data_IF_786099560403
#
_entry.id   IF_786099560403
#
_cell.length_a   1.000
_cell.length_b   1.000
_cell.length_c   1.000
_cell.angle_alpha   90.00
_cell.angle_beta   90.00
_cell.angle_gamma   90.00
#
_symmetry.space_group_name_H-M   'P 1'
#
loop_
_entity.id
_entity.type
_entity.pdbx_description
1 polymer ?
#
# COMPACT_ATOMS: atom_id res chain seq x y z
N UNK A 1 4.14 -15.17 3.63
CA UNK A 1 4.33 -14.89 5.18
C UNK A 1 6.07 -13.44 4.57
N UNK A 2 5.94 -12.17 4.72
CA UNK A 2 6.72 -11.25 3.98
C UNK A 2 7.96 -11.38 4.35
N UNK A 3 8.41 -12.16 5.34
CA UNK A 3 9.52 -12.47 5.93
C UNK A 3 10.41 -13.74 4.41
N UNK A 4 9.45 -14.36 3.53
CA UNK A 4 9.86 -15.18 3.01
C UNK A 4 10.43 -14.74 1.61
N UNK A 5 9.49 -13.39 1.37
CA UNK A 5 9.84 -12.93 -0.16
C UNK A 5 10.64 -11.96 -0.03
N UNK A 6 11.02 -10.97 0.96
CA UNK A 6 12.36 -9.73 1.38
C UNK A 6 13.35 -10.83 2.19
N UNK A 7 13.47 -11.89 2.31
CA UNK A 7 14.49 -12.31 3.41
C UNK A 7 14.87 -11.99 4.45
N UNK A 8 13.39 -11.48 5.18
CA UNK A 8 13.81 -10.66 6.34
C UNK A 8 13.73 -11.45 7.61
N UNK A 9 14.02 -11.03 8.46
CA UNK A 9 13.40 -11.70 10.24
C UNK A 9 12.46 -11.04 10.78
N UNK A 10 12.28 -11.61 11.30
CA UNK A 10 10.86 -11.38 12.23
C UNK A 10 10.85 -10.26 13.48
N UNK A 11 12.28 -10.06 13.84
CA UNK A 11 12.26 -8.83 14.62
C UNK A 11 12.63 -7.38 13.54
N UNK A 12 12.79 -7.84 12.18
CA UNK A 12 13.02 -6.27 11.45
C UNK A 12 11.53 -5.89 10.80
N UNK A 13 10.17 -6.74 11.17
CA UNK A 13 9.12 -6.55 10.67
C UNK A 13 8.44 -5.93 11.68
N UNK A 14 7.47 -4.79 11.42
CA UNK A 14 6.87 -4.06 11.91
C UNK A 14 5.49 -3.76 11.39
N UNK A 15 4.76 -3.77 11.50
CA UNK A 15 2.85 -3.61 11.11
C UNK A 15 2.19 -2.62 11.90
N UNK A 16 1.64 -1.51 11.01
CA UNK A 16 0.42 -0.58 11.35
C UNK A 16 -0.50 -0.61 10.08
N UNK A 17 -1.84 -0.97 11.10
CA UNK A 17 -2.98 -1.22 10.27
C UNK A 17 -3.76 0.56 10.57
N UNK A 18 -4.02 1.43 9.44
CA UNK A 18 -4.64 2.37 9.85
C UNK A 18 -6.28 2.56 9.03
N UNK A 19 -6.80 2.92 9.79
CA UNK A 19 -8.59 2.99 9.03
C UNK A 19 -8.59 4.27 8.04
N UNK A 20 -9.18 4.28 6.97
CA UNK A 20 -9.53 5.43 6.15
C UNK A 20 -11.09 5.94 5.88
N UNK A 21 -11.74 6.88 6.40
CA UNK A 21 -12.76 6.42 6.17
C UNK A 21 -13.33 6.78 4.75
N UNK A 22 -14.23 6.14 3.90
CA UNK A 22 -14.47 6.03 2.57
C UNK A 22 -14.51 7.32 1.62
N UNK A 23 -15.19 8.32 1.83
CA UNK A 23 -15.23 9.43 1.87
C UNK A 23 -13.47 10.84 1.39
N UNK A 24 -12.78 9.93 2.28
CA UNK A 24 -11.48 10.25 2.33
C UNK A 24 -10.53 9.74 1.76
N UNK A 25 -10.83 8.44 1.14
CA UNK A 25 -9.82 7.66 0.15
C UNK A 25 -9.05 7.79 -0.99
N UNK A 26 -9.57 9.18 -1.31
CA UNK A 26 -9.15 9.47 -3.15
C UNK A 26 -8.14 10.66 -2.45
N UNK A 27 -8.31 11.41 -1.41
CA UNK A 27 -7.41 12.48 -1.18
C UNK A 27 -6.45 11.89 -0.31
N UNK A 28 -6.49 10.90 0.48
CA UNK A 28 -5.58 10.34 1.53
C UNK A 28 -4.90 9.17 0.99
N UNK A 29 -5.00 8.21 -0.11
CA UNK A 29 -4.46 7.06 -0.67
C UNK A 29 -4.39 7.26 -2.13
N UNK A 30 -5.27 7.60 -2.58
CA UNK A 30 -4.88 7.36 -4.23
C UNK A 30 -4.51 8.53 -4.36
N UNK A 31 -4.59 9.71 -4.73
CA UNK A 31 -4.17 10.97 -5.08
C UNK A 31 -2.13 11.15 -4.46
N UNK A 32 -1.96 10.50 -3.24
CA UNK A 32 -1.37 10.26 -2.58
C UNK A 32 -0.34 9.26 -2.56
N UNK A 33 -0.27 7.95 -2.94
CA UNK A 33 0.44 6.87 -2.90
C UNK A 33 0.39 6.06 -4.11
N UNK A 34 -1.21 6.14 -4.37
CA UNK A 34 -1.51 4.44 -6.04
C UNK A 34 -1.49 5.73 -7.33
N UNK A 35 -2.10 6.64 -7.16
CA UNK A 35 -1.76 7.50 -8.53
C UNK A 35 -0.39 8.12 -9.11
N UNK A 36 0.46 8.85 -8.54
CA UNK A 36 1.27 9.30 -8.99
C UNK A 36 2.95 8.05 -8.86
N UNK A 37 2.18 6.83 -8.57
CA UNK A 37 3.34 6.04 -8.46
C UNK A 37 2.59 4.40 -9.45
N UNK A 38 1.71 4.39 -10.43
CA UNK A 38 0.99 3.65 -10.75
C UNK A 38 2.01 2.40 -11.72
N UNK A 39 2.90 3.21 -12.59
CA UNK A 39 3.99 2.44 -13.09
C UNK A 39 4.96 1.60 -12.49
N UNK A 40 5.14 1.62 -10.87
CA UNK A 40 6.26 1.55 -9.99
C UNK A 40 5.44 -0.01 -9.41
N UNK A 41 4.12 0.38 -9.17
CA UNK A 41 3.42 -0.67 -8.57
C UNK A 41 3.44 -2.31 -8.74
N UNK A 42 4.38 -3.22 -7.99
CA UNK A 42 3.87 -4.23 -7.94
C UNK A 42 2.92 -5.36 -8.70
N UNK A 43 1.92 -4.50 -8.09
CA UNK A 43 0.21 -4.73 -8.55
C UNK A 43 -0.48 -3.43 -8.44
N UNK A 44 -0.58 -3.41 -9.69
CA UNK A 44 -1.50 -2.45 -10.15
C UNK A 44 -2.88 -2.88 -9.49
N UNK A 45 -4.20 -1.66 -9.09
CA UNK A 45 -5.32 -1.55 -8.71
C UNK A 45 -5.91 -1.74 -9.78
N UNK A 46 -7.36 -2.68 -9.91
CA UNK A 46 -8.25 -3.38 -10.92
C UNK A 46 -9.34 -2.36 -10.74
N UNK A 47 -9.29 -1.48 -10.32
CA UNK A 47 -10.23 0.31 -10.76
C UNK A 47 -9.32 1.31 -11.03
N UNK A 48 -10.02 2.21 -11.02
CA UNK A 48 -9.23 3.98 -11.66
C UNK A 48 -10.36 5.00 -10.81
N UNK A 49 -9.74 5.73 -9.97
CA UNK A 49 -10.15 6.77 -9.59
C UNK A 49 -9.97 8.14 -10.26
#
# INVERSE_FOLDING_TARGET
MITRHLNSKDRSISVALNEVQEADWKAQVWDTEIGPKLDELIKKPGYSM
#
